data_IF_626766289227
#
_entry.id   IF_626766289227
#
_cell.length_a   1.000
_cell.length_b   1.000
_cell.length_c   1.000
_cell.angle_alpha   90.00
_cell.angle_beta   90.00
_cell.angle_gamma   90.00
#
_symmetry.space_group_name_H-M   'P 1'
#
loop_
_entity.id
_entity.type
_entity.pdbx_description
1 polymer ?
#
# COMPACT_ATOMS: atom_id res chain seq x y z
N UNK A 1 18.81 -13.05 5.15
CA UNK A 1 17.59 -14.24 5.30
C UNK A 1 18.42 -15.72 6.17
N UNK A 2 18.03 -15.92 7.14
CA UNK A 2 18.61 -16.90 7.91
C UNK A 2 18.71 -17.95 7.91
N UNK A 3 19.86 -18.91 8.15
CA UNK A 3 20.34 -20.09 7.43
C UNK A 3 19.43 -21.23 8.81
N UNK A 4 18.52 -20.78 9.02
CA UNK A 4 17.77 -21.89 9.92
C UNK A 4 16.47 -22.60 10.03
N UNK A 5 15.80 -22.32 8.61
CA UNK A 5 14.55 -22.78 8.33
C UNK A 5 13.71 -22.49 8.74
N UNK A 6 13.81 -21.26 9.84
CA UNK A 6 12.28 -20.76 10.17
C UNK A 6 11.82 -21.66 11.67
N UNK A 7 12.89 -22.61 12.09
CA UNK A 7 11.92 -23.26 13.05
C UNK A 7 12.50 -22.81 14.73
N UNK A 8 11.59 -22.88 15.25
CA UNK A 8 12.28 -22.46 17.00
C UNK A 8 12.62 -23.05 17.95
N UNK A 9 13.26 -22.83 18.91
CA UNK A 9 14.03 -24.11 19.75
C UNK A 9 13.41 -24.80 19.97
N UNK A 10 11.79 -25.00 19.82
CA UNK A 10 11.37 -26.85 19.63
C UNK A 10 11.43 -27.44 19.25
N UNK A 11 12.72 -27.28 17.51
CA UNK A 11 13.16 -27.81 16.36
C UNK A 11 11.63 -28.38 15.64
N UNK A 12 10.85 -27.79 15.64
CA UNK A 12 9.56 -28.36 14.90
C UNK A 12 9.65 -28.00 13.61
N UNK A 13 9.43 -28.68 13.04
CA UNK A 13 9.48 -28.32 11.02
C UNK A 13 8.32 -27.28 10.77
N UNK A 14 8.71 -25.79 11.01
CA UNK A 14 7.80 -24.70 10.37
C UNK A 14 8.04 -24.13 9.06
N UNK A 15 7.07 -24.39 7.97
CA UNK A 15 7.50 -23.84 6.84
C UNK A 15 7.02 -22.37 6.94
N UNK A 16 7.33 -21.21 6.07
CA UNK A 16 7.13 -20.04 6.10
C UNK A 16 5.45 -19.59 6.19
N UNK A 17 5.11 -19.73 7.06
CA UNK A 17 3.70 -19.50 7.54
C UNK A 17 3.34 -17.72 7.57
N UNK A 18 2.13 -17.84 7.59
CA UNK A 18 1.88 -16.02 7.78
C UNK A 18 2.01 -15.58 9.34
N UNK A 19 2.14 -16.83 10.04
CA UNK A 19 2.84 -16.53 11.93
C UNK A 19 4.08 -16.08 11.89
N UNK A 20 5.08 -16.66 10.66
CA UNK A 20 6.82 -16.40 10.93
C UNK A 20 6.96 -15.06 10.78
N UNK A 21 5.44 -14.27 9.66
CA UNK A 21 6.38 -12.98 9.23
C UNK A 21 5.15 -12.00 9.91
N UNK A 22 4.18 -12.47 10.67
CA UNK A 22 2.97 -11.22 11.23
C UNK A 22 2.84 -11.81 12.88
N UNK A 23 3.68 -12.46 13.31
CA UNK A 23 3.72 -13.10 14.88
C UNK A 23 5.04 -13.20 14.97
N UNK A 24 5.68 -12.25 15.92
CA UNK A 24 7.19 -11.99 16.29
C UNK A 24 7.26 -12.89 17.52
N UNK A 25 8.07 -13.92 17.65
CA UNK A 25 8.81 -14.37 18.66
C UNK A 25 8.66 -14.10 19.87
N UNK A 26 8.09 -14.14 20.71
CA UNK A 26 8.35 -13.56 22.39
C UNK A 26 8.76 -15.13 23.20
N UNK A 27 9.22 -14.36 24.60
CA UNK A 27 9.77 -15.22 25.73
C UNK A 27 8.60 -15.15 26.36
N UNK A 28 7.86 -16.84 26.45
CA UNK A 28 6.39 -16.20 27.35
C UNK A 28 6.04 -17.82 27.53
N UNK A 29 4.91 -17.70 28.00
CA UNK A 29 3.54 -18.81 27.88
C UNK A 29 2.91 -19.21 27.23
N UNK A 30 2.53 -20.30 26.46
CA UNK A 30 1.63 -20.05 25.49
C UNK A 30 -0.08 -20.02 26.23
N UNK A 31 0.04 -20.30 27.54
CA UNK A 31 -1.03 -19.71 28.24
C UNK A 31 -1.28 -19.28 29.61
N UNK A 32 -2.31 -19.19 30.29
CA UNK A 32 -2.30 -18.70 31.58
C UNK A 32 -3.17 -19.64 32.62
N UNK A 33 -2.47 -20.29 32.66
CA UNK A 33 -2.42 -21.99 33.29
C UNK A 33 -1.34 -22.18 34.23
N UNK A 34 -1.06 -22.90 35.63
CA UNK A 34 -0.95 -22.93 36.49
C UNK A 34 0.55 -24.49 35.89
N UNK A 35 1.66 -24.39 36.08
CA UNK A 35 2.78 -25.26 35.79
C UNK A 35 3.44 -25.15 34.15
N UNK A 36 2.59 -24.25 33.80
CA UNK A 36 2.64 -24.17 32.02
C UNK A 36 4.35 -23.35 31.77
N UNK A 37 5.22 -24.07 31.09
CA UNK A 37 6.63 -23.69 31.09
C UNK A 37 6.88 -22.27 29.96
N UNK A 38 7.67 -21.66 30.80
CA UNK A 38 8.23 -20.53 29.64
C UNK A 38 9.02 -20.87 28.48
N UNK A 39 8.39 -21.24 26.82
CA UNK A 39 9.29 -20.97 26.23
C UNK A 39 9.79 -19.57 25.37
N UNK A 40 11.15 -19.77 24.32
CA UNK A 40 11.92 -18.69 24.01
C UNK A 40 11.00 -18.54 22.80
N UNK A 41 10.26 -18.52 21.96
CA UNK A 41 9.67 -18.53 20.88
C UNK A 41 8.12 -18.59 20.94
N UNK A 42 7.23 -18.15 21.78
CA UNK A 42 5.74 -18.15 21.73
C UNK A 42 5.44 -17.11 20.47
N UNK A 43 4.57 -17.43 19.70
CA UNK A 43 4.11 -16.49 18.78
C UNK A 43 3.11 -15.26 19.02
N UNK A 44 3.80 -14.31 19.54
CA UNK A 44 2.55 -13.29 20.09
C UNK A 44 1.76 -12.70 19.05
N UNK A 45 0.67 -13.11 19.39
CA UNK A 45 -0.56 -12.31 19.12
C UNK A 45 -1.74 -11.11 18.60
N UNK A 46 -0.14 -10.37 18.27
CA UNK A 46 0.02 -9.04 17.69
C UNK A 46 -0.48 -8.47 16.69
N UNK A 47 -0.56 -9.54 15.53
CA UNK A 47 -0.72 -9.90 14.08
C UNK A 47 -0.58 -8.54 13.13
N UNK A 48 0.96 -8.28 13.28
CA UNK A 48 1.78 -7.17 12.43
C UNK A 48 1.27 -7.10 10.90
N UNK A 49 0.59 -6.70 10.47
CA UNK A 49 0.82 -5.98 9.14
C UNK A 49 1.14 -4.88 8.57
N UNK A 50 0.73 -4.32 7.52
CA UNK A 50 1.45 -3.38 6.29
C UNK A 50 1.10 -2.01 6.36
N UNK A 51 -0.14 -1.74 7.56
CA UNK A 51 -0.63 -0.45 7.56
C UNK A 51 -0.07 0.19 9.00
N UNK A 52 0.61 1.28 8.76
CA UNK A 52 1.29 1.97 9.59
C UNK A 52 0.46 3.58 9.71
N UNK A 53 -0.36 3.64 9.29
CA UNK A 53 -1.01 5.04 9.33
C UNK A 53 -2.43 5.11 10.61
N UNK A 54 -2.90 4.25 10.26
CA UNK A 54 -4.16 3.72 10.84
C UNK A 54 -4.64 4.21 12.54
N UNK A 55 -3.13 3.49 12.65
CA UNK A 55 -3.01 4.07 14.31
C UNK A 55 -3.13 5.41 15.01
N UNK A 56 -2.66 6.10 14.15
CA UNK A 56 -2.35 7.49 13.88
C UNK A 56 -3.98 8.36 13.90
N UNK A 57 -4.83 7.42 12.97
CA UNK A 57 -5.92 7.65 12.58
C UNK A 57 -7.14 7.68 13.45
N UNK A 58 -6.77 6.50 14.73
CA UNK A 58 -7.36 5.97 15.47
C UNK A 58 -7.77 6.61 16.46
N UNK A 59 -5.58 7.17 17.12
CA UNK A 59 -5.61 7.90 18.00
C UNK A 59 -6.20 9.38 17.90
N UNK A 60 -6.21 9.98 16.71
CA UNK A 60 -7.11 10.94 16.22
C UNK A 60 -8.45 11.58 16.39
N UNK A 61 -8.97 10.47 15.88
CA UNK A 61 -10.69 10.25 15.88
C UNK A 61 -11.44 10.27 17.59
N UNK A 62 -10.03 9.19 18.23
CA UNK A 62 -10.40 9.18 19.81
C UNK A 62 -10.60 10.31 20.55
N UNK A 63 -9.55 11.04 20.06
CA UNK A 63 -9.05 12.24 20.72
C UNK A 63 -10.69 13.42 20.44
N UNK A 64 -10.98 13.10 19.42
CA UNK A 64 -12.07 13.71 18.63
C UNK A 64 -13.40 13.84 19.10
N UNK A 65 -13.38 12.08 20.05
CA UNK A 65 -14.85 11.64 20.30
C UNK A 65 -15.33 11.28 19.28
N UNK A 66 -14.66 10.74 17.91
CA UNK A 66 -15.31 10.46 16.89
C UNK A 66 -15.20 9.23 16.67
N UNK A 67 -14.78 8.17 17.17
CA UNK A 67 -14.66 6.60 17.42
C UNK A 67 -16.25 6.24 17.15
N UNK A 68 -16.50 5.47 15.82
CA UNK A 68 -17.69 4.87 15.36
C UNK A 68 -17.76 3.58 16.33
N UNK A 69 -17.03 2.77 16.40
CA UNK A 69 -16.77 1.80 17.12
C UNK A 69 -16.26 1.74 18.03
N UNK A 70 -16.42 1.27 19.46
CA UNK A 70 -15.41 0.41 21.00
C UNK A 70 -16.21 1.86 22.06
N UNK A 71 -15.45 1.43 23.09
CA UNK A 71 -15.18 2.72 23.95
C UNK A 71 -14.05 3.33 23.50
N UNK A 72 -13.90 4.78 24.20
CA UNK A 72 -12.57 5.27 24.34
C UNK A 72 -11.56 4.67 24.60
N UNK A 73 -10.36 4.65 24.09
CA UNK A 73 -8.93 3.99 24.23
C UNK A 73 -8.39 4.11 25.67
N UNK A 74 -7.77 2.87 26.16
CA UNK A 74 -7.46 3.21 27.22
C UNK A 74 -5.96 3.91 26.98
N UNK A 75 -4.90 3.72 27.99
CA UNK A 75 -3.80 4.21 27.71
C UNK A 75 -2.74 3.32 27.51
N UNK A 76 -3.30 2.04 27.62
CA UNK A 76 -2.56 0.64 27.09
C UNK A 76 -3.22 0.81 25.83
N UNK A 77 -4.29 0.90 25.57
CA UNK A 77 -4.59 0.60 23.72
C UNK A 77 -3.97 1.48 22.96
N UNK A 78 -3.84 2.72 23.41
CA UNK A 78 -2.94 3.42 22.81
C UNK A 78 -1.45 3.39 22.46
N UNK A 79 -0.80 2.96 23.68
CA UNK A 79 0.79 2.24 23.48
C UNK A 79 0.64 0.91 22.63
N UNK A 80 -0.56 0.16 22.80
CA UNK A 80 -0.28 -0.64 21.46
C UNK A 80 -0.62 -0.16 20.26
N UNK A 81 -1.58 0.28 20.14
CA UNK A 81 -1.07 1.03 18.61
C UNK A 81 0.14 1.74 18.37
N UNK A 82 0.64 2.42 19.02
CA UNK A 82 2.06 2.63 18.75
C UNK A 82 3.05 1.79 18.38
N UNK A 83 3.02 0.59 19.24
CA UNK A 83 4.05 -0.31 18.99
C UNK A 83 3.78 -1.32 17.92
N UNK A 84 2.15 -1.32 17.73
CA UNK A 84 1.57 -1.86 16.44
C UNK A 84 1.96 -0.97 15.31
N UNK A 85 1.99 0.25 14.63
CA UNK A 85 2.47 1.18 13.98
C UNK A 85 4.55 0.70 14.04
N UNK A 86 4.95 0.86 15.08
CA UNK A 86 6.13 0.60 15.11
C UNK A 86 7.04 -0.88 14.73
N UNK A 87 5.82 -1.82 14.66
CA UNK A 87 6.04 -3.36 14.12
C UNK A 87 5.86 -2.81 12.52
N UNK A 88 4.63 -2.21 12.13
CA UNK A 88 4.36 -2.44 11.13
C UNK A 88 5.43 -1.81 10.22
N UNK A 89 5.75 -0.65 10.46
CA UNK A 89 7.23 -0.03 9.81
C UNK A 89 8.45 -0.88 9.64
N UNK A 90 8.77 -1.79 11.10
CA UNK A 90 9.86 -3.17 10.98
C UNK A 90 9.52 -3.83 9.87
N UNK A 91 8.17 -4.30 9.45
CA UNK A 91 7.81 -4.97 8.59
C UNK A 91 8.07 -4.85 7.45
N UNK A 92 7.61 -3.46 6.76
CA UNK A 92 7.70 -3.06 5.61
C UNK A 92 8.63 -3.04 5.34
N UNK A 93 10.22 -2.85 6.00
CA UNK A 93 11.51 -2.50 5.88
C UNK A 93 12.17 -3.65 5.40
N UNK A 94 11.26 -4.63 5.85
CA UNK A 94 12.37 -6.25 5.81
C UNK A 94 10.79 -7.07 4.09
N UNK A 95 9.75 -6.40 3.35
CA UNK A 95 9.49 -6.33 2.62
C UNK A 95 9.52 -6.62 1.71
N UNK A 96 10.81 -5.90 1.31
CA UNK A 96 11.43 -5.90 -0.49
C UNK A 96 13.11 -5.88 0.03
N UNK A 97 13.71 -6.30 -1.31
CA UNK A 97 14.87 -5.65 -1.60
C UNK A 97 14.79 -5.33 -2.90
N UNK A 98 15.88 -4.21 -3.10
CA UNK A 98 16.45 -3.51 -4.49
C UNK A 98 17.72 -3.53 -4.83
N UNK A 99 18.00 -4.25 -6.12
CA UNK A 99 19.77 -4.17 -6.60
C UNK A 99 19.50 -3.11 -7.88
N UNK A 100 20.69 -2.72 -8.71
CA UNK A 100 20.86 -1.97 -9.62
C UNK A 100 21.69 -2.48 -10.18
N UNK A 101 21.60 -2.78 -11.55
CA UNK A 101 23.14 -3.45 -12.66
C UNK A 101 22.59 -2.45 -13.72
N UNK A 102 23.42 -1.93 -14.19
CA UNK A 102 23.56 -0.56 -15.28
C UNK A 102 22.43 -0.11 -14.82
N UNK A 103 21.55 -0.23 -15.93
CA UNK A 103 19.80 0.55 -15.90
C UNK A 103 19.22 -0.39 -15.36
N UNK A 104 19.14 -1.60 -14.91
CA UNK A 104 18.28 -2.67 -14.52
C UNK A 104 18.01 -2.48 -13.28
N UNK A 105 16.93 -2.11 -13.11
CA UNK A 105 16.52 -2.53 -11.62
C UNK A 105 15.71 -3.90 -11.28
N UNK A 106 16.11 -4.24 -10.23
CA UNK A 106 15.43 -5.64 -9.43
C UNK A 106 14.80 -5.32 -8.36
N UNK A 107 13.70 -5.76 -8.41
CA UNK A 107 12.90 -6.06 -6.99
C UNK A 107 12.42 -7.26 -6.80
N UNK A 108 12.65 -7.53 -5.15
CA UNK A 108 12.76 -9.13 -5.13
C UNK A 108 11.58 -8.79 -4.06
N UNK A 109 10.63 -9.66 -3.99
CA UNK A 109 9.70 -9.89 -2.74
C UNK A 109 10.17 -11.49 -1.83
N UNK A 110 10.13 -10.71 -0.70
CA UNK A 110 10.43 -11.35 0.40
C UNK A 110 9.39 -11.46 1.34
N UNK A 111 8.21 -11.48 0.89
CA UNK A 111 7.22 -12.00 1.80
C UNK A 111 6.21 -13.15 1.42
N UNK A 112 5.51 -13.63 1.67
CA UNK A 112 4.85 -15.07 1.86
C UNK A 112 3.82 -14.91 0.98
N UNK A 113 3.24 -13.27 0.07
CA UNK A 113 2.44 -13.04 -0.85
C UNK A 113 2.60 -11.75 -2.01
N UNK A 114 1.93 -11.72 -2.27
CA UNK A 114 1.93 -10.50 -3.34
C UNK A 114 2.42 -9.41 -2.63
N UNK A 115 3.65 -8.87 -3.29
CA UNK A 115 4.22 -7.22 -2.62
C UNK A 115 3.74 -6.27 -3.68
N UNK A 116 2.94 -5.78 -2.94
CA UNK A 116 2.18 -5.45 -1.89
C UNK A 116 0.71 -6.23 -1.59
N UNK A 117 0.26 -6.50 0.16
CA UNK A 117 -0.96 -7.66 -0.29
C UNK A 117 -1.37 -6.67 0.96
N UNK A 118 -2.92 -7.18 0.93
CA UNK A 118 -3.73 -6.35 1.99
C UNK A 118 -5.18 -6.23 1.26
N UNK A 119 -5.96 -4.94 1.53
CA UNK A 119 -6.96 -4.58 1.06
C UNK A 119 -6.03 -3.39 0.03
N UNK A 120 -6.82 -3.45 -1.45
CA UNK A 120 -5.68 -3.09 -2.86
C UNK A 120 -5.92 -1.80 -2.88
N UNK A 121 -7.17 -1.34 -3.21
CA UNK A 121 -7.99 0.61 -3.30
C UNK A 121 -6.94 1.33 -2.24
N UNK A 122 -6.74 2.19 -3.53
CA UNK A 122 -5.78 3.20 -2.75
C UNK A 122 -4.33 2.68 -1.98
N UNK A 123 -3.81 1.76 -1.96
CA UNK A 123 -2.39 1.06 -2.01
C UNK A 123 -1.72 0.93 -2.64
N UNK A 124 -0.52 1.43 -2.52
CA UNK A 124 0.69 1.58 -3.52
C UNK A 124 2.07 1.29 -3.18
N UNK A 125 2.60 0.84 -4.22
CA UNK A 125 4.58 1.21 -3.73
C UNK A 125 4.76 1.41 -5.73
N UNK A 126 5.45 2.09 -5.36
CA UNK A 126 6.27 3.11 -7.13
C UNK A 126 7.70 3.22 -6.16
N UNK A 127 8.25 3.79 -7.43
CA UNK A 127 9.27 4.21 -7.56
C UNK A 127 9.93 5.64 -8.00
N UNK A 128 10.49 5.78 -6.85
CA UNK A 128 11.08 7.42 -6.75
C UNK A 128 12.64 7.69 -7.07
N UNK A 129 12.80 8.44 -8.16
CA UNK A 129 14.46 8.51 -8.92
C UNK A 129 14.37 9.63 -8.51
N UNK A 130 15.58 10.39 -8.08
CA UNK A 130 16.05 11.23 -8.20
C UNK A 130 17.28 11.72 -8.86
N UNK A 131 17.55 11.98 -9.97
CA UNK A 131 18.83 11.77 -11.19
C UNK A 131 19.46 13.37 -10.83
N UNK A 132 20.93 13.14 -10.74
CA UNK A 132 22.07 14.28 -10.41
C UNK A 132 22.94 14.14 -11.92
N UNK A 133 23.54 15.68 -11.94
CA UNK A 133 24.43 15.69 -12.96
C UNK A 133 25.99 15.22 -11.99
N UNK A 134 26.99 14.95 -13.06
CA UNK A 134 28.01 15.03 -12.37
C UNK A 134 28.63 16.18 -11.33
N UNK A 135 27.91 16.89 -11.45
CA UNK A 135 28.12 18.31 -10.16
C UNK A 135 27.05 18.40 -8.81
N UNK A 136 26.29 17.29 -9.02
CA UNK A 136 25.33 17.29 -7.60
C UNK A 136 24.02 17.88 -7.99
N UNK A 137 23.67 18.30 -9.42
CA UNK A 137 22.58 19.20 -9.32
C UNK A 137 21.59 18.42 -9.99
N UNK A 138 20.50 18.33 -9.20
CA UNK A 138 18.91 17.91 -10.00
C UNK A 138 18.94 17.80 -10.95
N UNK A 139 18.87 16.57 -12.43
CA UNK A 139 18.36 17.12 -13.28
C UNK A 139 17.01 16.68 -13.80
N UNK A 140 16.20 15.50 -12.81
CA UNK A 140 15.04 15.05 -13.26
C UNK A 140 14.47 14.40 -12.28
N UNK A 141 13.22 14.40 -11.58
CA UNK A 141 12.98 13.74 -10.54
C UNK A 141 11.45 12.72 -11.03
N UNK A 142 11.51 11.48 -11.00
CA UNK A 142 10.29 10.69 -11.42
C UNK A 142 9.93 9.90 -9.88
N UNK A 143 8.33 9.37 -10.32
CA UNK A 143 7.48 9.76 -8.94
C UNK A 143 7.79 9.82 -7.89
N UNK A 144 7.47 11.70 -8.46
CA UNK A 144 7.55 12.37 -7.24
C UNK A 144 6.06 12.01 -6.13
N UNK A 145 6.30 12.73 -4.98
CA UNK A 145 5.53 12.78 -4.34
C UNK A 145 5.49 13.86 -3.50
N UNK A 146 4.24 14.84 -3.26
CA UNK A 146 4.89 16.57 -2.88
C UNK A 146 2.86 17.25 -3.30
N UNK A 147 2.82 18.01 -2.80
CA UNK A 147 1.36 18.86 -2.23
C UNK A 147 0.87 19.38 -3.90
N UNK A 148 -0.31 18.73 -4.66
CA UNK A 148 -0.70 19.34 -5.70
C UNK A 148 -2.02 20.34 -4.98
N UNK A 149 -2.74 20.84 -5.88
CA UNK A 149 -3.93 22.06 -5.77
C UNK A 149 -4.99 20.90 -6.21
N UNK A 150 -6.28 20.78 -5.62
CA UNK A 150 -7.30 20.13 -5.79
C UNK A 150 -8.28 21.35 -5.51
N UNK A 151 -9.57 20.57 -6.00
CA UNK A 151 -10.65 21.26 -5.93
C UNK A 151 -12.00 20.65 -4.46
N UNK A 152 -11.58 20.94 -3.18
CA UNK A 152 -12.34 19.82 -2.08
C UNK A 152 -13.15 21.38 -1.80
N UNK A 153 -14.84 20.72 -1.61
CA UNK A 153 -15.88 21.49 -1.13
C UNK A 153 -15.77 23.14 -1.92
N UNK A 154 -15.59 23.06 -2.80
CA UNK A 154 -15.29 24.56 -4.52
C UNK A 154 -14.49 25.38 -3.50
N UNK A 155 -13.37 24.71 -3.01
CA UNK A 155 -11.97 25.74 -2.45
C UNK A 155 -11.21 24.97 -2.87
N UNK A 156 -10.06 25.92 -3.68
CA UNK A 156 -8.56 25.40 -3.78
C UNK A 156 -8.15 24.97 -2.69
N UNK A 157 -7.44 23.24 -2.39
CA UNK A 157 -6.60 22.91 -1.31
C UNK A 157 -5.72 21.81 -1.89
N UNK A 158 -4.31 22.07 -0.87
CA UNK A 158 -3.09 21.15 -1.10
C UNK A 158 -3.20 19.72 -0.29
N UNK A 159 -3.18 18.73 -0.94
CA UNK A 159 -2.73 17.43 -1.11
C UNK A 159 -1.57 17.04 -0.93
N UNK A 160 -0.82 15.96 -0.15
CA UNK A 160 0.31 15.17 -0.80
C UNK A 160 -0.25 13.76 -1.38
N UNK A 161 0.58 13.61 -2.45
CA UNK A 161 0.05 12.78 -3.48
C UNK A 161 1.52 12.52 -4.36
N UNK A 162 1.14 11.04 -5.19
CA UNK A 162 2.27 11.31 -6.43
C UNK A 162 1.60 12.61 -7.20
N UNK A 163 2.60 12.86 -7.82
CA UNK A 163 2.32 14.01 -8.44
C UNK A 163 1.67 14.14 -10.16
N UNK A 164 2.40 12.97 -10.75
CA UNK A 164 1.63 12.63 -12.12
C UNK A 164 1.75 10.66 -11.90
N UNK A 165 0.64 10.81 -12.17
CA UNK A 165 0.36 9.16 -12.26
C UNK A 165 0.22 8.50 -13.45
N UNK A 166 0.98 9.29 -14.55
CA UNK A 166 0.29 9.32 -16.01
C UNK A 166 2.18 8.93 -16.25
N UNK A 167 3.42 9.74 -15.44
CA UNK A 167 4.46 9.60 -15.65
C UNK A 167 5.04 8.29 -16.51
N UNK A 168 5.57 8.34 -17.74
CA UNK A 168 6.17 7.25 -18.42
C UNK A 168 7.54 6.75 -17.10
N UNK A 169 8.01 7.13 -16.66
CA UNK A 169 8.90 7.26 -15.99
C UNK A 169 8.66 6.68 -14.63
N UNK A 170 7.85 6.69 -13.81
CA UNK A 170 6.98 6.39 -12.79
C UNK A 170 6.19 4.84 -12.90
N UNK A 171 6.84 3.71 -12.33
CA UNK A 171 6.34 2.34 -12.02
C UNK A 171 5.79 2.35 -10.78
N UNK A 172 4.45 2.34 -11.11
CA UNK A 172 3.32 2.06 -9.76
C UNK A 172 3.12 0.35 -9.55
N UNK A 173 3.60 -0.05 -8.68
CA UNK A 173 2.73 -1.19 -8.34
C UNK A 173 1.30 -1.06 -7.41
N UNK A 174 0.18 -1.81 -7.94
CA UNK A 174 -1.08 -1.38 -7.65
C UNK A 174 -2.21 -2.39 -8.31
N UNK A 175 -3.07 -2.36 -7.71
CA UNK A 175 -4.33 -3.37 -8.18
C UNK A 175 -5.45 -2.46 -8.13
N UNK A 176 -6.12 -2.43 -10.20
CA UNK A 176 -7.39 -1.38 -10.47
C UNK A 176 -8.53 -2.87 -10.36
N UNK A 177 -9.28 -2.41 -9.55
CA UNK A 177 -10.62 -3.39 -9.53
C UNK A 177 -11.96 -2.30 -10.19
N UNK A 178 -12.77 -3.15 -10.89
CA UNK A 178 -13.97 -2.38 -11.85
C UNK A 178 -15.26 -3.19 -12.01
N UNK A 179 -16.07 -2.76 -12.29
CA UNK A 179 -17.29 -3.09 -12.57
C UNK A 179 -17.60 -3.36 -13.49
N UNK A 180 -17.76 -4.90 -13.94
CA UNK A 180 -18.43 -5.14 -15.79
C UNK A 180 -19.84 -4.95 -16.05
N UNK A 181 -19.64 -3.88 -17.34
CA UNK A 181 -21.20 -3.60 -18.35
C UNK A 181 -21.94 -4.57 -17.66
N UNK A 182 -22.08 -5.41 -17.51
CA UNK A 182 -23.19 -6.85 -17.03
C UNK A 182 -23.25 -6.43 -15.60
N UNK A 183 -22.64 -6.11 -15.17
CA UNK A 183 -22.92 -6.60 -13.43
C UNK A 183 -23.36 -4.92 -12.91
N UNK A 184 -23.14 -3.64 -13.74
CA UNK A 184 -23.85 -2.75 -13.70
C UNK A 184 -25.40 -2.82 -14.24
N UNK A 185 -25.26 -3.26 -14.88
CA UNK A 185 -26.95 -3.87 -15.12
C UNK A 185 -27.32 -4.71 -14.33
N UNK A 186 -26.99 -5.91 -13.74
CA UNK A 186 -27.53 -6.03 -12.40
C UNK A 186 -27.70 -5.38 -11.74
N UNK A 187 -26.89 -4.67 -11.57
CA UNK A 187 -27.32 -3.75 -9.88
C UNK A 187 -28.54 -2.63 -10.01
N UNK A 188 -28.68 -2.35 -11.58
CA UNK A 188 -29.30 -1.54 -12.06
C UNK A 188 -31.20 -2.60 -11.26
N UNK A 189 -30.72 -3.28 -12.24
CA UNK A 189 -32.42 -4.27 -12.05
C UNK A 189 -32.61 -4.65 -10.87
N UNK A 190 -31.90 -4.91 -10.05
CA UNK A 190 -31.77 -4.74 -8.87
C UNK A 190 -32.17 -3.40 -7.49
N UNK A 191 -32.56 -2.81 -8.46
CA UNK A 191 -32.48 -1.22 -7.69
C UNK A 191 -31.60 -0.19 -6.98
N UNK A 192 -30.54 -0.49 -7.98
CA UNK A 192 -29.68 0.41 -7.32
C UNK A 192 -29.58 1.70 -7.97
N UNK A 193 -29.60 2.99 -8.15
CA UNK A 193 -29.71 4.13 -8.52
C UNK A 193 -28.78 4.59 -9.69
N UNK A 194 -29.30 4.57 -11.18
CA UNK A 194 -28.23 4.49 -12.12
C UNK A 194 -27.34 6.10 -12.25
N UNK A 195 -27.20 7.10 -11.21
CA UNK A 195 -26.98 7.94 -10.81
C UNK A 195 -25.67 8.08 -9.89
N UNK A 196 -25.70 6.81 -9.75
CA UNK A 196 -24.53 6.55 -8.61
C UNK A 196 -23.61 6.49 -9.02
N UNK A 197 -22.74 7.60 -8.76
CA UNK A 197 -21.53 7.68 -9.58
C UNK A 197 -20.11 6.95 -8.46
N UNK A 198 -19.59 6.25 -9.97
CA UNK A 198 -18.77 5.43 -9.51
C UNK A 198 -16.90 5.85 -9.25
N UNK A 199 -16.63 7.17 -10.13
CA UNK A 199 -15.66 7.48 -9.92
C UNK A 199 -15.79 9.33 -10.05
N UNK A 200 -14.56 9.84 -9.74
CA UNK A 200 -13.97 11.08 -9.35
C UNK A 200 -13.27 11.67 -10.13
N UNK A 201 -13.21 12.72 -10.71
CA UNK A 201 -12.22 13.48 -11.19
C UNK A 201 -11.12 13.91 -9.89
N UNK A 202 -9.77 13.71 -9.71
CA UNK A 202 -8.77 13.38 -8.92
C UNK A 202 -8.84 15.02 -8.44
N UNK A 203 -8.59 15.97 -9.26
CA UNK A 203 -8.45 16.84 -9.03
C UNK A 203 -9.61 18.01 -9.42
N UNK A 204 -10.46 18.04 -9.84
CA UNK A 204 -11.97 18.98 -9.26
C UNK A 204 -12.74 18.12 -8.46
N UNK A 205 -12.47 16.54 -8.07
CA UNK A 205 -13.59 15.88 -7.27
C UNK A 205 -15.11 15.70 -7.83
N UNK A 206 -15.29 16.13 -9.16
CA UNK A 206 -16.46 16.35 -10.26
C UNK A 206 -16.47 14.45 -10.53
N UNK A 207 -17.60 14.25 -10.65
CA UNK A 207 -18.14 13.14 -11.10
C UNK A 207 -18.00 12.45 -12.33
N UNK A 208 -16.98 11.30 -12.82
CA UNK A 208 -16.47 10.94 -14.41
C UNK A 208 -17.03 9.68 -14.47
N UNK A 209 -18.05 9.08 -13.71
CA UNK A 209 -18.98 8.10 -14.74
C UNK A 209 -19.93 7.27 -13.75
N UNK A 210 -20.87 7.12 -13.97
CA UNK A 210 -22.12 6.57 -13.25
C UNK A 210 -22.09 4.94 -13.57
N UNK A 211 -22.88 4.89 -12.50
CA UNK A 211 -23.40 2.99 -13.38
C UNK A 211 -24.35 2.87 -14.07
N UNK A 212 -25.26 3.80 -14.19
CA UNK A 212 -26.02 3.97 -15.67
C UNK A 212 -25.29 4.33 -16.96
N UNK A 213 -24.25 4.88 -16.79
CA UNK A 213 -23.27 5.03 -17.92
C UNK A 213 -22.60 3.79 -18.17
N UNK A 214 -22.04 3.07 -16.98
CA UNK A 214 -21.04 1.67 -17.32
C UNK A 214 -21.93 0.45 -17.76
N UNK A 215 -23.26 0.80 -17.90
CA UNK A 215 -24.04 -0.42 -17.79
C UNK A 215 -24.79 0.28 -19.42
N UNK A 216 -24.60 1.17 -19.69
CA UNK A 216 -24.87 1.47 -21.14
C UNK A 216 -23.32 1.55 -22.47
N UNK A 217 -22.16 1.00 -21.76
CA UNK A 217 -21.29 0.55 -22.36
C UNK A 217 -21.47 -0.85 -23.39
N UNK A 218 -20.96 -1.17 -24.35
CA UNK A 218 -20.65 -2.37 -25.11
C UNK A 218 -20.40 -3.64 -23.81
N UNK A 219 -21.05 -4.24 -24.38
CA UNK A 219 -20.90 -5.88 -23.38
C UNK A 219 -19.29 -6.25 -23.54
N UNK A 220 -19.39 -6.82 -22.19
CA UNK A 220 -17.51 -7.22 -22.42
C UNK A 220 -16.87 -6.07 -21.96
N UNK A 221 -17.30 -5.10 -21.31
CA UNK A 221 -16.17 -3.75 -20.58
C UNK A 221 -16.53 -3.85 -19.82
N UNK A 222 -15.69 -3.12 -19.06
CA UNK A 222 -15.76 -2.35 -17.64
C UNK A 222 -15.32 -0.93 -17.30
N UNK A 223 -15.34 -0.79 -16.44
CA UNK A 223 -15.11 0.25 -15.86
C UNK A 223 -14.23 0.28 -14.51
N UNK A 224 -12.92 0.80 -14.06
CA UNK A 224 -12.08 0.75 -12.91
C UNK A 224 -12.88 1.71 -11.26
N UNK A 225 -13.38 1.49 -10.51
CA UNK A 225 -13.94 1.97 -9.65
C UNK A 225 -13.33 1.67 -8.24
N UNK A 226 -13.96 2.46 -6.86
CA UNK A 226 -13.37 1.88 -5.42
C UNK A 226 -14.59 1.72 -5.12
N UNK A 227 -15.61 1.32 -5.61
CA UNK A 227 -16.79 0.38 -4.85
C UNK A 227 -16.44 -1.16 -4.48
N UNK A 228 -15.71 -0.91 -3.73
CA UNK A 228 -15.25 -2.29 -3.22
C UNK A 228 -16.16 -3.81 -3.43
N UNK A 229 -17.40 -3.19 -2.48
CA UNK A 229 -18.22 -4.16 -2.12
C UNK A 229 -18.69 -4.84 -3.36
N UNK A 230 -18.77 -3.41 -4.32
CA UNK A 230 -20.15 -3.42 -5.43
C UNK A 230 -18.81 -4.23 -7.07
N UNK A 231 -17.65 -3.98 -6.79
CA UNK A 231 -16.36 -4.35 -7.39
C UNK A 231 -16.49 -5.84 -7.62
N UNK A 232 -16.68 -6.37 -9.19
CA UNK A 232 -16.55 -8.17 -9.72
C UNK A 232 -15.48 -8.29 -10.63
N UNK A 233 -14.62 -7.26 -10.65
CA UNK A 233 -13.31 -7.12 -11.60
C UNK A 233 -11.98 -6.75 -11.05
N UNK A 234 -11.14 -7.53 -12.05
CA UNK A 234 -9.80 -6.95 -11.38
C UNK A 234 -9.08 -6.88 -12.98
N UNK A 235 -8.90 -5.71 -12.85
CA UNK A 235 -8.65 -4.93 -14.32
C UNK A 235 -6.87 -5.05 -14.70
N UNK A 236 -6.49 -4.97 -13.36
CA UNK A 236 -4.77 -4.92 -12.83
C UNK A 236 -4.61 -5.70 -11.65
N UNK A 237 -3.96 -6.69 -11.72
CA UNK A 237 -3.15 -6.68 -10.72
C UNK A 237 -1.26 -7.07 -10.73
N UNK A 238 -0.50 -5.68 -10.85
CA UNK A 238 0.87 -5.84 -11.04
C UNK A 238 2.24 -6.05 -10.13
N UNK A 239 1.18 -6.99 -8.79
CA UNK A 239 1.87 -6.52 -7.79
C UNK A 239 2.90 -8.26 -7.69
N UNK A 240 4.16 -7.57 -7.32
CA UNK A 240 5.26 -8.58 -7.07
C UNK A 240 4.44 -10.36 -6.84
N UNK A 241 4.61 -11.28 -7.08
CA UNK A 241 4.34 -12.50 -6.87
C UNK A 241 5.38 -13.24 -5.61
N UNK A 242 4.73 -13.86 -4.75
CA UNK A 242 5.47 -14.23 -3.90
C UNK A 242 6.58 -15.77 -4.04
N UNK A 243 7.49 -15.83 -3.58
CA UNK A 243 8.78 -17.47 -3.78
C UNK A 243 7.78 -18.35 -3.80
N UNK A 244 7.93 -19.00 -4.98
CA UNK A 244 7.05 -20.49 -5.16
C UNK A 244 5.75 -20.44 -5.29
N UNK A 245 4.97 -18.87 -6.03
CA UNK A 245 3.41 -18.85 -6.56
C UNK A 245 3.63 -20.10 -7.84
N UNK A 246 2.56 -21.04 -7.76
CA UNK A 246 2.61 -22.11 -8.50
C UNK A 246 1.52 -21.16 -9.58
N UNK A 247 1.61 -21.78 -10.86
CA UNK A 247 0.54 -21.19 -11.61
C UNK A 247 -0.91 -21.75 -11.61
N UNK A 248 -0.89 -23.02 -11.15
CA UNK A 248 -2.30 -23.57 -11.14
C UNK A 248 -3.22 -23.52 -9.74
N UNK A 249 -2.30 -23.78 -8.42
CA UNK A 249 -2.13 -22.61 -7.42
C UNK A 249 -2.99 -21.36 -7.20
N UNK A 250 -2.49 -20.74 -8.05
CA UNK A 250 -2.71 -19.23 -8.18
C UNK A 250 -4.29 -19.21 -9.05
N UNK A 251 -4.38 -19.50 -9.89
CA UNK A 251 -5.63 -19.65 -10.77
C UNK A 251 -6.88 -20.52 -10.00
N UNK A 252 -6.69 -21.60 -9.34
CA UNK A 252 -7.85 -22.14 -7.95
C UNK A 252 -7.79 -20.93 -6.94
N UNK A 253 -7.50 -20.26 -6.31
CA UNK A 253 -7.38 -19.26 -5.85
C UNK A 253 -7.62 -17.78 -6.03
N UNK A 254 -7.94 -18.07 -7.23
CA UNK A 254 -8.09 -16.51 -7.69
C UNK A 254 -7.49 -15.56 -7.42
N UNK A 255 -6.20 -15.76 -7.66
CA UNK A 255 -4.74 -14.58 -7.17
C UNK A 255 -3.75 -14.60 -8.46
N UNK A 256 -4.26 -14.51 -9.58
CA UNK A 256 -3.78 -14.73 -10.50
C UNK A 256 -2.65 -13.34 -10.39
N UNK A 257 -1.25 -12.60 -11.01
CA UNK A 257 -1.34 -11.64 -11.60
C UNK A 257 -2.32 -11.18 -12.41
N UNK A 258 -2.72 -9.69 -13.45
CA UNK A 258 -3.33 -9.47 -14.22
C UNK A 258 -2.62 -8.58 -14.77
N UNK A 259 -1.88 -8.47 -16.08
CA UNK A 259 -1.72 -9.55 -16.64
C UNK A 259 -1.38 -11.24 -16.48
N UNK A 260 -1.67 -12.38 -16.65
CA UNK A 260 -1.31 -13.27 -15.79
C UNK A 260 0.82 -14.03 -16.09
N UNK A 261 0.92 -12.85 -17.77
CA UNK A 261 1.75 -13.80 -18.15
C UNK A 261 3.57 -12.51 -17.91
N UNK A 262 3.04 -11.42 -17.16
CA UNK A 262 4.28 -10.19 -16.65
C UNK A 262 4.48 -11.04 -15.54
N UNK A 263 5.21 -11.94 -15.45
CA UNK A 263 6.06 -12.67 -14.27
C UNK A 263 6.83 -14.23 -14.48
N UNK A 264 7.14 -13.89 -15.63
CA UNK A 264 8.11 -15.14 -16.19
C UNK A 264 7.03 -15.90 -17.06
N UNK A 265 5.39 -15.70 -17.02
CA UNK A 265 4.57 -16.66 -18.11
C UNK A 265 4.52 -17.91 -17.77
N UNK A 266 4.70 -18.27 -16.34
CA UNK A 266 4.46 -19.76 -16.47
C UNK A 266 3.47 -20.20 -16.92
N UNK A 267 3.25 -22.14 -17.15
CA UNK A 267 2.36 -21.99 -17.94
C UNK A 267 2.04 -23.64 -16.46
N UNK A 268 1.19 -24.57 -16.39
CA UNK A 268 0.40 -25.36 -15.48
C UNK A 268 1.91 -26.22 -15.22
N UNK A 269 1.65 -26.07 -14.00
CA UNK A 269 3.22 -26.81 -13.57
C UNK A 269 4.21 -26.09 -13.09
N UNK A 270 4.96 -24.68 -13.46
CA UNK A 270 5.53 -23.62 -13.17
C UNK A 270 5.18 -22.68 -12.49
N UNK A 271 6.26 -21.63 -11.70
CA UNK A 271 6.05 -20.88 -10.71
C UNK A 271 6.40 -19.67 -11.18
N UNK A 272 5.64 -17.88 -10.77
CA UNK A 272 5.83 -16.64 -10.83
C UNK A 272 7.67 -16.71 -10.86
N UNK A 273 7.59 -15.76 -11.52
CA UNK A 273 9.34 -15.03 -11.02
C UNK A 273 8.30 -14.17 -9.49
N UNK A 274 9.43 -14.10 -8.32
CA UNK A 274 9.04 -13.47 -6.81
C UNK A 274 10.08 -12.19 -7.29
N UNK A 275 9.94 -12.08 -8.30
CA UNK A 275 10.75 -10.71 -8.43
C UNK A 275 10.28 -10.05 -9.76
N UNK A 276 10.28 -8.18 -10.03
CA UNK A 276 9.89 -7.83 -10.79
C UNK A 276 11.53 -7.47 -11.85
N UNK A 277 11.84 -6.79 -12.73
CA UNK A 277 13.07 -6.01 -13.13
C UNK A 277 12.42 -4.99 -14.49
N UNK A 278 13.05 -4.13 -14.15
CA UNK A 278 12.35 -3.10 -15.35
C UNK A 278 14.03 -1.83 -15.26
N UNK A 279 13.74 -1.44 -16.92
CA UNK A 279 14.84 -0.51 -17.03
C UNK A 279 14.47 0.95 -16.48
N UNK A 280 15.42 1.53 -15.91
CA UNK A 280 15.40 2.64 -15.45
C UNK A 280 15.46 4.03 -17.16
N UNK A 281 15.50 4.99 -17.29
CA UNK A 281 15.29 5.97 -18.45
C UNK A 281 16.23 7.11 -17.92
N UNK A 282 17.29 6.98 -17.77
CA UNK A 282 18.92 7.94 -17.43
C UNK A 282 18.46 9.17 -18.02
N UNK A 283 17.96 10.26 -17.53
CA UNK A 283 18.06 11.96 -18.77
C UNK A 283 19.36 11.85 -19.32
N UNK A 284 19.33 13.06 -20.12
CA UNK A 284 20.84 12.95 -20.44
C UNK A 284 21.49 13.99 -19.43
N UNK A 285 22.45 13.67 -19.15
CA UNK A 285 23.57 14.48 -18.35
C UNK A 285 23.45 13.89 -16.85
N UNK A 286 22.71 12.81 -16.40
CA UNK A 286 22.46 12.10 -15.71
C UNK A 286 23.91 11.35 -15.06
N UNK A 287 24.28 11.49 -14.10
CA UNK A 287 25.57 10.97 -13.49
C UNK A 287 25.75 10.10 -12.10
N UNK A 288 24.32 10.11 -11.00
CA UNK A 288 24.08 9.32 -10.60
C UNK A 288 22.15 9.65 -10.24
N UNK A 289 22.05 8.48 -10.11
CA UNK A 289 20.27 8.56 -8.87
C UNK A 289 20.36 8.10 -7.88
N UNK A 290 19.59 8.48 -6.59
CA UNK A 290 18.79 8.14 -5.64
C UNK A 290 17.68 6.71 -6.09
N UNK A 291 17.69 5.87 -5.87
CA UNK A 291 15.81 5.44 -6.14
C UNK A 291 15.89 5.02 -5.27
N UNK A 292 14.19 4.82 -4.84
CA UNK A 292 13.46 4.51 -3.49
C UNK A 292 12.65 3.84 -4.18
N UNK A 293 12.60 2.90 -3.44
CA UNK A 293 10.85 1.93 -3.58
C UNK A 293 10.09 2.58 -2.58
N UNK A 294 9.16 3.66 -2.97
CA UNK A 294 8.10 3.40 -1.68
C UNK A 294 6.74 3.05 -1.56
N UNK A 295 6.38 3.35 -0.03
CA UNK A 295 5.10 2.46 0.14
C UNK A 295 3.90 3.24 0.45
N UNK A 296 2.66 3.44 -0.11
CA UNK A 296 1.32 4.22 0.73
C UNK A 296 0.53 3.21 0.79
N UNK A 297 0.19 3.07 2.33
CA UNK A 297 -1.24 2.32 2.62
C UNK A 297 -2.43 3.36 2.18
N UNK A 298 -2.48 4.29 1.91
CA UNK A 298 -4.11 5.12 1.51
C UNK A 298 -3.75 6.57 0.48
N UNK A 299 -4.03 6.06 -0.88
CA UNK A 299 -3.94 7.40 -1.54
C UNK A 299 -4.67 8.57 -1.16
N UNK A 300 -4.71 10.00 -2.04
CA UNK A 300 -5.37 10.88 -2.02
C UNK A 300 -6.73 10.58 -2.69
N UNK A 301 -6.74 9.17 -3.71
CA UNK A 301 -7.87 9.34 -4.88
C UNK A 301 -8.84 8.38 -3.66
N UNK A 302 -8.79 7.67 -2.76
CA UNK A 302 -9.50 6.96 -2.51
C UNK A 302 -10.05 7.15 -1.42
N UNK A 303 -9.08 8.16 -0.59
CA UNK A 303 -9.36 9.23 0.85
C UNK A 303 -10.94 10.01 -0.26
N UNK A 304 -10.71 10.47 -1.35
CA UNK A 304 -11.66 11.56 -2.23
C UNK A 304 -12.27 10.62 -2.14
N UNK A 305 -12.49 9.39 -3.01
CA UNK A 305 -13.77 9.02 -3.42
C UNK A 305 -14.47 8.33 -1.87
N UNK A 306 -13.58 7.85 -0.61
CA UNK A 306 -14.71 7.32 0.38
C UNK A 306 -15.58 9.19 1.09
N UNK A 307 -14.94 10.15 1.36
CA UNK A 307 -15.41 11.23 1.33
C UNK A 307 -16.56 11.47 0.14
N UNK A 308 -16.40 11.82 -1.10
CA UNK A 308 -17.68 11.79 -2.10
C UNK A 308 -18.49 11.14 -2.17
N UNK A 309 -18.58 9.80 -2.19
CA UNK A 309 -19.14 8.56 -2.39
C UNK A 309 -20.14 8.56 -0.77
N UNK A 310 -19.21 8.98 0.04
CA UNK A 310 -20.45 9.06 1.35
C UNK A 310 -21.75 10.18 1.29
N UNK A 311 -22.55 9.54 0.74
CA UNK A 311 -23.79 10.51 0.62
C UNK A 311 -24.81 10.70 1.95
N UNK A 312 -24.59 10.54 3.30
CA UNK A 312 -25.30 10.58 4.12
C UNK A 312 -26.28 10.01 4.44
N UNK A 313 -26.64 8.54 3.44
CA UNK A 313 -27.90 7.92 3.83
C UNK A 313 -28.04 7.34 4.67
N UNK A 314 -27.32 6.48 5.66
CA UNK A 314 -26.83 6.24 6.83
C UNK A 314 -26.63 6.94 8.06
N UNK A 315 -27.85 7.56 9.12
CA UNK A 315 -27.47 8.34 9.86
C UNK A 315 -26.30 8.33 10.92
N UNK A 316 -26.15 7.24 11.07
CA UNK A 316 -24.88 6.41 11.92
C UNK A 316 -23.44 6.53 11.28
N UNK A 317 -23.43 6.71 10.26
CA UNK A 317 -22.12 6.71 9.29
C UNK A 317 -22.46 7.63 8.27
N UNK A 318 -23.20 8.61 8.69
CA UNK A 318 -22.77 9.99 7.86
C UNK A 318 -21.89 10.87 7.63
N UNK A 319 -20.99 10.85 8.47
CA UNK A 319 -20.43 11.84 8.82
C UNK A 319 -18.68 10.59 8.61
N UNK A 320 -18.81 9.74 8.48
CA UNK A 320 -17.76 9.13 8.10
C UNK A 320 -16.42 9.24 7.12
N UNK A 321 -16.95 9.97 6.19
CA UNK A 321 -16.42 10.02 4.67
C UNK A 321 -15.57 11.29 5.33
N UNK A 322 -16.65 12.54 5.91
CA UNK A 322 -15.75 13.97 6.43
C UNK A 322 -14.89 13.40 7.65
N UNK A 323 -15.47 12.81 8.54
CA UNK A 323 -14.19 12.00 9.10
C UNK A 323 -12.80 11.64 9.33
N UNK A 324 -12.96 10.78 8.53
CA UNK A 324 -11.95 10.33 7.57
C UNK A 324 -10.67 10.87 6.79
N UNK A 325 -11.34 12.44 6.24
CA UNK A 325 -10.71 12.90 5.48
C UNK A 325 -10.00 14.05 6.31
N UNK A 326 -11.00 14.44 7.23
CA UNK A 326 -10.25 15.75 8.28
C UNK A 326 -8.96 14.75 8.85
N UNK A 327 -9.21 13.33 9.39
CA UNK A 327 -8.31 12.52 9.74
C UNK A 327 -6.82 12.50 9.31
N UNK A 328 -6.77 12.36 8.02
CA UNK A 328 -6.21 11.77 6.92
C UNK A 328 -5.28 13.73 6.65
N UNK A 329 -5.72 14.54 7.02
CA UNK A 329 -5.48 15.87 7.03
C UNK A 329 -4.59 16.11 7.97
N UNK A 330 -5.32 15.26 9.05
CA UNK A 330 -3.97 15.83 10.61
C UNK A 330 -3.55 14.53 10.76
N UNK A 331 -3.12 13.48 10.45
CA UNK A 331 -2.45 12.59 10.47
C UNK A 331 -1.10 12.17 9.32
N UNK A 332 -0.60 13.74 8.42
CA UNK A 332 0.45 13.56 7.65
C UNK A 332 -0.23 12.36 6.53
N UNK A 333 -1.43 12.55 6.05
CA UNK A 333 -2.06 12.17 4.62
C UNK A 333 -1.19 10.74 4.08
N UNK A 334 -1.36 9.59 5.05
CA UNK A 334 -0.85 8.71 5.00
C UNK A 334 0.36 8.83 4.41
N UNK A 335 1.43 9.66 4.63
CA UNK A 335 2.95 9.76 4.17
C UNK A 335 3.85 8.47 3.72
N UNK A 336 3.79 8.26 2.85
CA UNK A 336 4.83 7.09 2.50
C UNK A 336 6.17 6.73 2.81
N UNK A 337 5.99 5.45 3.19
CA UNK A 337 7.31 5.13 3.31
C UNK A 337 8.39 4.20 2.91
N UNK A 338 9.98 4.36 3.07
CA UNK A 338 11.02 3.78 2.32
C UNK A 338 11.16 2.47 2.13
N UNK A 339 10.62 1.31 1.59
CA UNK A 339 10.59 -0.41 1.67
C UNK A 339 12.06 -0.47 1.20
N UNK A 340 13.23 0.07 -0.26
CA UNK A 340 14.45 -0.46 0.28
C UNK A 340 14.71 1.03 -0.92
N UNK A 341 16.22 1.33 -0.82
CA UNK A 341 16.96 1.93 -1.33
C UNK A 341 18.03 1.58 -2.29
N UNK A 342 18.81 1.72 -3.38
CA UNK A 342 19.60 1.62 -3.99
C UNK A 342 20.22 3.10 -4.49
N UNK A 343 21.24 3.04 -5.37
CA UNK A 343 22.33 4.38 -6.21
C UNK A 343 22.82 3.89 -6.90
N UNK A 344 21.84 4.28 -8.65
CA UNK A 344 22.21 4.17 -9.85
C UNK A 344 23.52 5.34 -9.85
N UNK A 345 24.36 4.70 -10.29
CA UNK A 345 25.78 5.34 -11.33
C UNK A 345 25.92 5.53 -12.51
N UNK A 346 25.87 6.77 -13.62
CA UNK A 346 26.59 6.60 -14.94
C UNK A 346 27.21 6.27 -15.09
N UNK A 347 28.04 4.79 -16.00
CA UNK A 347 29.13 4.10 -16.71
C UNK A 347 29.32 3.05 -16.20
N UNK A 348 28.87 2.46 -15.12
CA UNK A 348 28.42 0.71 -14.84
C UNK A 348 29.31 0.27 -14.02
N UNK A 349 29.21 -0.27 -12.67
CA UNK A 349 29.18 -0.73 -11.85
C UNK A 349 28.50 -1.11 -10.92
N UNK A 350 28.32 -2.27 -10.34
CA UNK A 350 27.39 -3.23 -9.28
C UNK A 350 27.29 -1.99 -8.00
N UNK A 351 26.29 -1.88 -7.50
CA UNK A 351 25.84 -0.89 -6.49
C UNK A 351 25.41 -1.72 -5.37
N UNK A 352 26.64 -1.62 -4.26
CA UNK A 352 26.12 -2.44 -3.16
C UNK A 352 24.73 -1.78 -2.45
N UNK A 353 24.09 -2.98 -1.80
CA UNK A 353 23.16 -2.66 -0.48
C UNK A 353 23.19 -2.13 0.45
N UNK A 354 22.04 -0.94 0.08
CA UNK A 354 21.87 -0.14 1.55
C UNK A 354 20.79 -0.85 2.19
N UNK A 355 21.07 -1.69 3.00
CA UNK A 355 19.33 -1.57 3.91
C UNK A 355 18.86 -0.36 4.26
N UNK A 356 18.16 0.11 3.92
CA UNK A 356 17.21 1.06 4.09
C UNK A 356 16.94 1.24 6.15
N UNK A 357 17.77 2.62 6.15
CA UNK A 357 17.59 2.58 7.31
C UNK A 357 15.99 3.45 7.55
N UNK A 358 15.55 2.54 8.55
CA UNK A 358 14.28 2.85 8.90
C UNK A 358 14.57 4.01 10.49
N UNK A 359 14.07 5.61 9.88
CA UNK A 359 14.13 6.56 10.74
C UNK A 359 15.48 8.30 10.52
N UNK A 360 15.11 8.38 9.21
CA UNK A 360 15.17 10.09 9.55
C UNK A 360 13.73 10.65 9.21
N UNK A 361 13.34 11.09 10.38
CA UNK A 361 12.44 12.57 10.37
C UNK A 361 13.24 13.33 9.59
N UNK A 362 13.01 14.39 9.02
CA UNK A 362 13.16 15.84 8.74
C UNK A 362 12.95 16.54 9.84
N UNK A 363 13.83 16.94 10.84
CA UNK A 363 13.13 18.14 12.01
C UNK A 363 12.06 18.86 11.40
N UNK A 364 11.19 18.69 11.76
CA UNK A 364 9.76 19.52 11.30
C UNK A 364 9.78 20.44 12.43
N UNK A 365 9.29 21.50 12.62
CA UNK A 365 9.14 22.09 13.91
C UNK A 365 8.05 22.02 14.77
N UNK A 366 8.62 21.33 15.94
CA UNK A 366 7.40 21.27 17.45
C UNK A 366 7.08 22.86 17.93
N UNK A 367 6.17 23.43 17.33
CA UNK A 367 5.62 24.73 18.57
C UNK A 367 5.62 23.91 19.74
N UNK A 368 5.73 24.30 20.56
CA UNK A 368 5.77 24.39 21.84
C UNK A 368 4.54 24.68 22.19
N UNK A 369 2.88 24.40 22.08
CA UNK A 369 1.87 24.72 22.98
C UNK A 369 2.90 24.94 24.30
N UNK A 370 2.38 26.18 25.34
CA UNK A 370 2.58 26.14 26.51
C UNK A 370 0.81 25.20 26.97
N UNK A 371 1.45 24.51 28.45
CA UNK A 371 -0.14 24.22 29.17
C UNK A 371 -0.73 25.31 29.72
N UNK A 372 -2.03 25.13 29.89
CA UNK A 372 -2.95 25.80 31.13
C UNK A 372 -3.57 24.26 31.70
#
# INVERSE_FOLDING_TARGET
MAGTGGNYEDQSPRYFTCQTCHLTPAVGKGCDKNGVPIRGDQPLHDMTGGNYWIPDVLEYLDTQGKLQIGPALTAAELAGLAAGKSRAMATLGRAASMTIDGDMVRIVNLTGHKLISGYPEGRRMWLKVDWYDSNGIEVREDGDYDEIEVILDGQPTLVKTIVDLDDPNTKIYQVHQGMTQEWAQQLIDLGYPTDMVLTYDRLTGEPTYTLGEVAAQDPGTYHETFHFVLNNYVSEDNRIPPYGLEYEAARQRNVLPVPNDQYGAPVPGEMYDYWDTFELSPPSRAARAEVSLMYQSTSWEYVQFLYLANQGNNAFLAETGANLLEAWFMTDMAEPVVLAEAVWTGGGGPSLEQSGSAGRLSPGSFQKVPPK
#
